data_IF_622155878818
#
_entry.id   IF_622155878818
#
_cell.length_a   1.000
_cell.length_b   1.000
_cell.length_c   1.000
_cell.angle_alpha   90.00
_cell.angle_beta   90.00
_cell.angle_gamma   90.00
#
_symmetry.space_group_name_H-M   'P 1'
#
loop_
_entity.id
_entity.type
_entity.pdbx_description
1 polymer ?
#
# COMPACT_ATOMS: atom_id res chain seq x y z
N UNK A 1 -9.91 16.53 -17.35
CA UNK A 1 -8.36 15.95 -16.58
C UNK A 1 -8.84 14.43 -15.82
N UNK A 2 -7.70 13.78 -16.60
CA UNK A 2 -8.40 12.45 -15.65
C UNK A 2 -7.68 12.82 -14.49
N UNK A 3 -8.66 11.88 -13.48
CA UNK A 3 -8.16 11.91 -11.80
C UNK A 3 -7.13 10.59 -11.31
N UNK A 4 -6.24 10.85 -11.52
CA UNK A 4 -5.11 9.70 -11.10
C UNK A 4 -5.70 9.48 -10.26
N UNK A 5 -6.14 8.18 -9.89
CA UNK A 5 -6.47 7.62 -8.36
C UNK A 5 -5.12 6.88 -7.63
N UNK A 6 -4.62 7.27 -7.32
CA UNK A 6 -3.55 6.52 -6.88
C UNK A 6 -3.85 5.56 -5.64
N UNK A 7 -4.14 4.27 -5.40
CA UNK A 7 -4.17 3.67 -3.96
C UNK A 7 -2.90 2.10 -3.97
N UNK A 8 -2.74 1.92 -2.59
CA UNK A 8 -1.74 0.76 -2.55
C UNK A 8 -2.76 -0.14 -1.54
N UNK A 9 -2.27 -1.34 -1.93
CA UNK A 9 -2.82 -2.53 -1.48
C UNK A 9 -1.75 -3.17 -0.94
N UNK A 10 -2.60 -4.42 0.07
CA UNK A 10 -1.73 -5.23 0.55
C UNK A 10 -2.95 -6.88 0.57
N UNK A 11 -2.05 -7.43 0.04
CA UNK A 11 -3.23 -8.88 0.05
C UNK A 11 -2.61 -9.64 1.28
N UNK A 12 -2.59 -10.34 1.67
CA UNK A 12 -2.21 -11.37 2.29
C UNK A 12 -3.04 -12.99 2.43
N UNK A 13 -2.18 -13.65 1.90
CA UNK A 13 -3.28 -15.66 1.62
C UNK A 13 -4.58 -14.98 0.58
N UNK A 14 -4.34 -13.97 -0.17
CA UNK A 14 -5.26 -13.73 -1.83
C UNK A 14 -6.19 -12.84 -0.50
N UNK A 15 -6.24 -12.35 0.40
CA UNK A 15 -7.40 -11.96 1.40
C UNK A 15 -6.93 -10.34 1.12
N UNK A 16 -7.66 -8.89 1.39
CA UNK A 16 -7.28 -8.07 0.93
C UNK A 16 -7.10 -7.52 2.64
N UNK A 17 -6.22 -7.25 2.92
CA UNK A 17 -5.91 -7.46 4.64
C UNK A 17 -5.37 -5.55 4.92
N UNK A 18 -5.28 -5.01 3.74
CA UNK A 18 -4.77 -2.78 4.13
C UNK A 18 -5.26 -2.86 2.32
N UNK A 19 -5.56 -1.68 2.43
CA UNK A 19 -5.67 -0.74 1.36
C UNK A 19 -5.97 0.99 2.38
N UNK A 20 -4.52 1.64 1.26
CA UNK A 20 -4.90 3.07 1.54
C UNK A 20 -5.24 3.62 -0.19
N UNK A 21 -6.44 4.65 0.00
CA UNK A 21 -6.19 5.30 -1.17
C UNK A 21 -6.00 7.18 -0.66
N UNK A 22 -5.89 7.77 -1.68
CA UNK A 22 -6.48 9.68 -1.35
C UNK A 22 -6.84 9.99 -2.70
N UNK A 23 -7.87 10.61 -2.61
CA UNK A 23 -8.62 11.27 -3.91
C UNK A 23 -9.30 12.73 -3.27
N UNK A 24 -8.61 13.79 -4.04
CA UNK A 24 -9.64 15.15 -3.80
C UNK A 24 -10.12 15.07 -2.45
N UNK A 25 -8.89 15.59 -1.67
CA UNK A 25 -9.56 15.34 0.00
C UNK A 25 -10.12 14.36 0.45
N UNK A 26 -10.50 13.44 0.05
CA UNK A 26 -10.64 11.70 0.33
C UNK A 26 -9.59 11.19 0.84
N UNK A 27 -9.80 10.66 1.96
CA UNK A 27 -9.14 9.27 2.69
C UNK A 27 -9.92 8.14 2.68
N UNK A 28 -9.24 6.99 2.35
CA UNK A 28 -9.69 5.80 2.87
C UNK A 28 -9.39 4.38 2.44
N UNK A 29 -9.98 3.58 2.41
CA UNK A 29 -9.53 1.90 2.52
C UNK A 29 -9.67 1.12 3.57
N UNK A 30 -9.07 -0.25 3.79
CA UNK A 30 -9.27 -0.89 4.57
C UNK A 30 -7.77 -1.31 5.35
N UNK A 31 -8.35 -1.31 6.73
CA UNK A 31 -7.03 -1.74 8.02
C UNK A 31 -7.72 -3.18 8.65
N UNK A 32 -6.96 -3.82 8.79
CA UNK A 32 -6.90 -4.91 9.97
C UNK A 32 -7.16 -4.37 10.91
N UNK A 33 -7.85 -4.94 12.04
CA UNK A 33 -7.57 -4.48 13.54
C UNK A 33 -6.53 -5.57 14.25
N UNK A 34 -6.09 -6.43 13.51
CA UNK A 34 -4.84 -7.31 14.35
C UNK A 34 -3.61 -6.84 13.73
N UNK A 35 -2.94 -6.56 15.06
CA UNK A 35 -1.40 -6.04 14.98
C UNK A 35 -0.46 -6.60 14.36
N UNK A 36 -0.74 -8.20 14.00
CA UNK A 36 -0.03 -9.04 13.94
C UNK A 36 0.23 -8.62 12.25
N UNK A 37 -0.82 -8.75 11.87
CA UNK A 37 -1.14 -8.02 10.07
C UNK A 37 -0.87 -6.87 10.10
N UNK A 38 -0.92 -5.67 10.82
CA UNK A 38 -0.85 -4.67 10.29
C UNK A 38 1.09 -4.63 10.07
N UNK A 39 1.46 -5.12 11.23
CA UNK A 39 3.31 -5.28 11.55
C UNK A 39 3.93 -6.24 9.80
N UNK A 40 3.18 -6.71 9.47
CA UNK A 40 3.28 -7.52 8.22
C UNK A 40 3.14 -6.51 7.33
N UNK A 41 1.66 -6.15 6.86
CA UNK A 41 1.87 -5.01 5.93
C UNK A 41 2.84 -4.02 5.80
N UNK A 42 3.68 -3.38 6.96
CA UNK A 42 4.20 -2.39 7.40
C UNK A 42 5.74 -3.15 6.70
N UNK A 43 6.44 -4.23 7.25
CA UNK A 43 7.22 -5.16 6.19
C UNK A 43 7.44 -4.84 5.03
N UNK A 44 5.84 -5.47 4.44
CA UNK A 44 5.77 -5.83 2.54
C UNK A 44 5.84 -3.90 2.25
N UNK A 45 5.28 -3.41 2.93
CA UNK A 45 5.10 -1.86 2.42
C UNK A 45 6.65 -1.74 2.39
N UNK A 46 7.71 -1.42 3.27
CA UNK A 46 9.22 -1.13 3.35
C UNK A 46 9.83 -1.52 2.32
N UNK A 47 9.39 -3.16 1.84
CA UNK A 47 10.39 -3.62 1.02
C UNK A 47 10.19 -3.03 -0.53
N UNK A 48 8.63 -3.10 -0.47
CA UNK A 48 8.07 -3.02 -1.89
C UNK A 48 8.71 -1.62 -2.37
N UNK A 49 8.78 -0.45 -1.30
CA UNK A 49 9.93 0.43 -1.09
C UNK A 49 11.11 1.00 -1.78
N UNK A 50 11.88 -0.07 -1.63
CA UNK A 50 13.73 -0.29 -1.10
C UNK A 50 13.02 -1.08 -2.82
N UNK A 51 12.48 -2.13 -3.43
CA UNK A 51 12.34 -2.41 -4.60
C UNK A 51 11.87 -0.96 -5.48
N UNK A 52 11.30 -0.08 -5.34
CA UNK A 52 11.20 1.08 -6.22
C UNK A 52 11.71 2.03 -6.31
N UNK A 53 12.82 2.06 -5.43
CA UNK A 53 13.78 2.61 -5.22
C UNK A 53 14.88 2.19 -5.81
N UNK A 54 15.18 1.36 -5.95
CA UNK A 54 16.48 0.61 -6.59
C UNK A 54 16.09 0.44 -8.29
N UNK A 55 15.19 0.29 -8.77
CA UNK A 55 14.59 0.99 -10.15
C UNK A 55 14.38 2.09 -10.55
N UNK A 56 14.47 3.19 -10.13
CA UNK A 56 14.34 4.55 -9.89
C UNK A 56 15.54 4.92 -9.98
N UNK A 57 16.90 4.48 -8.93
CA UNK A 57 18.33 4.32 -9.06
C UNK A 57 19.09 3.76 -9.96
N UNK A 58 18.61 2.97 -10.49
CA UNK A 58 19.04 2.21 -12.10
C UNK A 58 18.45 2.86 -13.70
N UNK A 59 17.79 3.77 -13.09
CA UNK A 59 17.60 4.76 -14.54
C UNK A 59 18.15 6.02 -14.50
#
# INVERSE_FOLDING_TARGET
MEHTKTRVSVEIDDDLQYSYFKKSGEKGGVASLDLKVLKYVEAQLQESLLHIQSLINHK
#
